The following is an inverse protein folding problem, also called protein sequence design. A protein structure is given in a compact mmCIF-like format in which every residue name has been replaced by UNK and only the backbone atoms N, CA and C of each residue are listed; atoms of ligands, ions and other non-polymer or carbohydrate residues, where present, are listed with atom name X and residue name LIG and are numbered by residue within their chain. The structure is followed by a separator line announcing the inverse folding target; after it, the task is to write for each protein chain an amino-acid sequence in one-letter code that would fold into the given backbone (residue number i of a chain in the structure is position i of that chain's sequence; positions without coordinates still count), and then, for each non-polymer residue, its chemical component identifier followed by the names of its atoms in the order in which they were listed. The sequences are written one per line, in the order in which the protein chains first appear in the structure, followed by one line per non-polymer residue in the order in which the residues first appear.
data_IF_487387135343
#
_entry.id   IF_487387135343
#
_cell.length_a   1.000
_cell.length_b   1.000
_cell.length_c   1.000
_cell.angle_alpha   90.00
_cell.angle_beta   90.00
_cell.angle_gamma   90.00
#
_symmetry.space_group_name_H-M   'P 1'
#
loop_
_entity.id
_entity.type
_entity.pdbx_description
1 polymer ?
#
# COMPACT_ATOMS: atom_id res chain seq x y z
N UNK A 1 -17.31 -29.23 -1.60
CA UNK A 1 -16.40 -28.16 -1.28
C UNK A 1 -17.03 -27.13 -1.83
N UNK A 2 -17.30 -25.57 -0.96
CA UNK A 2 -17.56 -24.74 -0.40
C UNK A 2 -17.31 -23.77 -1.65
N UNK A 3 -18.02 -23.21 -2.39
CA UNK A 3 -18.07 -22.12 -3.73
C UNK A 3 -16.86 -20.91 -2.20
N UNK A 4 -15.55 -20.50 -2.57
CA UNK A 4 -15.15 -19.72 -1.86
C UNK A 4 -15.77 -18.39 -2.53
N UNK A 5 -16.27 -17.58 -1.79
CA UNK A 5 -16.66 -16.09 -2.66
C UNK A 5 -15.34 -15.29 -2.52
N UNK A 6 -15.21 -14.82 -3.82
CA UNK A 6 -14.17 -13.82 -4.25
C UNK A 6 -14.02 -12.59 -2.96
N UNK A 7 -13.13 -11.73 -3.21
CA UNK A 7 -12.85 -11.00 -2.15
C UNK A 7 -13.85 -9.81 -2.54
N UNK A 8 -14.62 -8.94 -1.75
CA UNK A 8 -15.20 -7.45 -2.31
C UNK A 8 -14.05 -6.76 -3.35
N UNK A 9 -13.04 -6.61 -3.21
CA UNK A 9 -12.48 -5.72 -4.32
C UNK A 9 -10.99 -6.59 -5.22
N UNK A 10 -11.66 -7.71 -5.66
CA UNK A 10 -11.15 -8.55 -6.70
C UNK A 10 -10.79 -8.15 -8.23
N UNK A 11 -11.76 -7.02 -8.30
CA UNK A 11 -11.41 -6.28 -9.34
C UNK A 11 -10.05 -5.06 -9.60
N UNK A 12 -9.97 -4.76 -8.10
CA UNK A 12 -8.84 -3.87 -8.33
C UNK A 12 -7.36 -4.88 -8.61
N UNK A 13 -7.14 -5.97 -7.82
CA UNK A 13 -6.54 -6.99 -7.89
C UNK A 13 -6.36 -6.76 -9.66
N UNK A 14 -7.45 -7.18 -10.16
CA UNK A 14 -7.54 -7.65 -11.67
C UNK A 14 -6.94 -6.62 -12.70
N UNK A 15 -7.49 -5.44 -11.81
CA UNK A 15 -6.82 -3.96 -12.87
C UNK A 15 -5.72 -3.73 -12.68
N UNK A 16 -5.33 -3.74 -11.59
CA UNK A 16 -4.02 -4.13 -11.29
C UNK A 16 -2.74 -4.91 -11.75
N UNK A 17 -3.16 -5.80 -11.64
CA UNK A 17 -2.57 -7.13 -12.57
C UNK A 17 -2.47 -6.89 -14.08
N UNK A 18 -3.70 -6.25 -14.94
CA UNK A 18 -3.35 -6.10 -16.19
C UNK A 18 -2.87 -4.93 -16.57
N UNK A 19 -2.35 -3.98 -15.51
CA UNK A 19 -1.86 -2.18 -16.02
C UNK A 19 -0.53 -2.30 -15.45
N UNK A 20 0.06 -3.36 -14.88
CA UNK A 20 1.72 -3.41 -14.16
C UNK A 20 2.46 -4.78 -14.36
N UNK A 21 3.55 -4.98 -14.08
CA UNK A 21 4.42 -6.13 -14.16
C UNK A 21 4.60 -7.10 -13.33
N UNK A 22 3.25 -6.91 -11.93
CA UNK A 22 3.23 -6.89 -10.65
C UNK A 22 2.93 -8.71 -10.88
N UNK A 23 3.69 -9.28 -10.43
CA UNK A 23 3.49 -10.68 -10.61
C UNK A 23 2.57 -11.11 -8.69
N UNK A 24 2.82 -10.46 -7.63
CA UNK A 24 1.57 -10.00 -6.75
C UNK A 24 1.33 -8.95 -6.28
N UNK A 25 0.06 -8.73 -5.62
CA UNK A 25 -0.88 -7.54 -5.13
C UNK A 25 -1.38 -7.83 -3.77
N UNK A 26 -0.64 -7.16 -3.02
CA UNK A 26 -1.44 -7.17 -1.51
C UNK A 26 -2.12 -5.98 -1.15
N UNK A 27 -3.59 -5.98 -0.78
CA UNK A 27 -4.44 -5.05 0.39
C UNK A 27 -4.58 -5.32 1.25
N UNK A 28 -4.14 -4.88 2.22
CA UNK A 28 -4.40 -5.04 3.86
C UNK A 28 -4.51 -3.69 4.53
N UNK A 29 -4.92 -3.76 5.81
CA UNK A 29 -5.39 -2.45 6.50
C UNK A 29 -4.77 -2.15 7.54
N UNK A 30 -3.73 -1.98 7.28
CA UNK A 30 -2.86 -1.68 8.78
C UNK A 30 -2.87 -0.37 9.40
N UNK A 31 -3.52 -0.61 10.96
CA UNK A 31 -4.03 0.57 11.49
C UNK A 31 -3.38 2.14 11.41
N UNK A 32 -1.43 2.12 11.18
CA UNK A 32 -1.24 3.27 11.26
C UNK A 32 -1.15 3.57 9.99
N UNK A 33 -1.94 3.05 8.89
CA UNK A 33 -1.67 3.53 7.98
C UNK A 33 -3.18 3.98 7.46
N UNK A 34 -3.90 3.50 8.22
CA UNK A 34 -5.85 3.74 8.01
C UNK A 34 -5.56 5.20 8.65
N UNK A 35 -4.67 5.59 9.72
CA UNK A 35 -5.25 6.89 10.40
C UNK A 35 -4.17 7.90 10.11
N UNK A 36 -3.17 7.83 9.45
CA UNK A 36 -2.70 8.59 7.98
C UNK A 36 -3.33 9.45 7.39
N UNK A 37 -3.87 7.97 6.80
CA UNK A 37 -4.30 8.40 5.00
C UNK A 37 -6.03 9.03 5.71
N UNK A 38 -6.56 8.74 6.86
CA UNK A 38 -7.78 9.99 6.89
C UNK A 38 -7.03 11.08 7.32
N UNK A 39 -5.85 11.58 7.65
CA UNK A 39 -5.47 12.80 8.39
C UNK A 39 -4.91 13.19 6.66
N UNK A 40 -4.78 12.63 5.88
CA UNK A 40 -4.56 13.25 4.54
C UNK A 40 -2.78 13.30 4.39
N UNK A 41 -2.32 12.79 5.06
CA UNK A 41 -0.81 12.47 5.64
C UNK A 41 -0.01 11.32 4.49
N UNK A 42 1.12 11.75 4.41
CA UNK A 42 1.84 10.42 4.07
C UNK A 42 2.93 10.31 5.21
N UNK A 43 3.83 8.89 5.51
CA UNK A 43 4.75 9.02 6.62
C UNK A 43 5.74 10.25 5.59
N UNK A 44 6.73 10.61 7.17
CA UNK A 44 7.87 11.53 6.78
C UNK A 44 9.15 10.82 6.16
N UNK A 45 9.15 11.70 5.22
CA UNK A 45 10.37 11.07 4.16
C UNK A 45 11.73 11.16 4.51
N UNK A 46 12.18 11.43 5.91
CA UNK A 46 12.85 11.56 7.11
C UNK A 46 12.89 10.17 8.05
N UNK A 47 12.01 9.21 8.09
CA UNK A 47 11.68 7.80 8.86
C UNK A 47 12.21 7.09 7.70
N UNK A 48 12.02 7.90 6.24
CA UNK A 48 12.54 6.24 4.89
C UNK A 48 14.12 6.22 4.91
N UNK A 49 14.70 7.51 5.12
CA UNK A 49 16.38 7.48 4.85
C UNK A 49 17.23 6.54 5.26
N UNK A 50 16.55 6.14 6.07
CA UNK A 50 17.37 4.85 6.91
C UNK A 50 17.39 3.53 7.01
N UNK A 51 16.18 3.32 5.65
CA UNK A 51 16.17 2.34 5.40
C UNK A 51 16.30 2.24 3.61
N UNK A 52 17.68 1.93 3.08
CA UNK A 52 18.31 2.02 2.10
C UNK A 52 17.24 0.94 0.89
N UNK A 53 17.19 2.13 0.44
CA UNK A 53 16.40 1.75 -1.22
C UNK A 53 15.45 0.22 -1.58
N UNK A 54 14.76 0.15 -1.23
CA UNK A 54 13.96 -1.49 -1.12
C UNK A 54 12.28 -0.61 -1.20
N UNK A 55 11.71 0.04 -1.14
CA UNK A 55 11.17 0.26 -0.66
C UNK A 55 10.33 2.26 -1.62
N UNK A 56 10.00 1.79 -2.92
CA UNK A 56 9.39 3.31 -3.08
C UNK A 56 8.62 4.02 -2.59
N UNK A 57 8.84 5.43 -2.70
CA UNK A 57 8.16 6.54 -1.96
C UNK A 57 6.98 6.30 -1.86
N UNK A 58 5.67 5.86 -0.90
CA UNK A 58 4.88 5.92 -0.74
C UNK A 58 3.75 7.08 -1.37
N UNK A 59 2.81 7.14 -2.48
CA UNK A 59 1.69 7.64 -2.44
C UNK A 59 0.26 7.77 -1.99
N UNK A 60 -0.33 8.74 -1.69
CA UNK A 60 -1.82 8.93 -0.90
C UNK A 60 -2.79 9.04 -2.44
N UNK A 61 -3.62 7.92 -2.83
CA UNK A 61 -4.85 8.32 -3.62
C UNK A 61 -6.06 7.66 -3.41
N UNK A 62 -7.29 8.77 -3.87
CA UNK A 62 -8.75 7.71 -3.78
C UNK A 62 -8.95 6.37 -4.45
N UNK A 63 -9.70 5.81 -4.05
CA UNK A 63 -10.23 5.00 -4.10
C UNK A 63 -10.55 4.80 -5.97
N UNK A 64 -10.64 5.34 -6.44
CA UNK A 64 -11.26 5.48 -8.21
C UNK A 64 -9.80 5.33 -8.80
N UNK A 65 -8.66 5.87 -8.44
CA UNK A 65 -7.29 5.65 -9.25
C UNK A 65 -6.55 5.09 -8.53
N UNK A 66 -6.99 3.93 -8.02
CA UNK A 66 -5.44 3.00 -7.55
C UNK A 66 -4.64 2.47 -8.35
N UNK A 67 -5.38 1.83 -9.66
CA UNK A 67 -4.84 1.55 -10.45
C UNK A 67 -3.85 2.36 -11.26
N UNK A 68 -4.36 3.76 -11.32
CA UNK A 68 -3.41 4.23 -12.58
C UNK A 68 -2.11 4.73 -11.35
N UNK A 69 -2.36 4.78 -9.76
CA UNK A 69 -0.99 4.78 -9.21
C UNK A 69 -0.39 3.90 -9.24
N UNK A 70 -1.19 2.63 -9.11
CA UNK A 70 0.31 1.58 -9.22
C UNK A 70 1.30 1.12 -10.39
N UNK A 71 0.70 1.92 -11.85
CA UNK A 71 1.30 2.19 -12.74
C UNK A 71 2.86 2.58 -12.42
N UNK A 72 2.92 3.82 -12.01
CA UNK A 72 3.77 4.47 -11.56
C UNK A 72 4.47 4.23 -9.92
N UNK A 73 3.95 3.60 -9.15
CA UNK A 73 4.24 3.50 -7.62
C UNK A 73 3.99 1.91 -7.30
N UNK A 74 4.80 1.33 -6.51
CA UNK A 74 4.49 -0.08 -6.41
C UNK A 74 4.14 0.10 -4.86
N UNK A 75 3.35 1.41 -3.93
CA UNK A 75 3.12 1.59 -2.55
C UNK A 75 2.28 2.91 -2.40
N UNK A 76 0.71 2.33 -2.00
CA UNK A 76 0.03 3.20 -2.73
C UNK A 76 -0.96 3.19 -1.00
N UNK A 77 -0.96 4.42 -0.53
CA UNK A 77 -1.84 4.49 0.63
C UNK A 77 -3.64 5.07 -0.26
N UNK A 78 -4.62 4.52 0.07
CA UNK A 78 -5.66 4.28 -0.03
C UNK A 78 -6.38 4.90 0.96
N UNK A 79 -6.99 6.05 0.76
CA UNK A 79 -7.94 7.11 1.38
C UNK A 79 -9.43 5.91 2.31
N UNK A 80 -9.23 6.35 3.66
CA UNK A 80 -10.85 5.27 3.89
C UNK A 80 -10.91 3.40 3.22
N UNK A 81 -9.35 3.14 3.04
CA UNK A 81 -9.43 1.65 2.30
C UNK A 81 -8.38 1.30 3.00
N UNK A 82 -7.02 1.68 3.06
CA UNK A 82 -5.94 0.79 3.39
C UNK A 82 -4.64 1.44 3.29
N UNK A 83 -3.80 -0.25 2.38
CA UNK A 83 -2.49 0.19 1.50
C UNK A 83 -2.52 -1.17 0.73
N UNK A 84 -2.44 -0.41 -0.61
CA UNK A 84 -2.39 -1.75 -1.67
C UNK A 84 -0.77 -1.75 -2.18
N UNK A 85 0.00 -2.69 -2.04
CA UNK A 85 1.49 -2.87 -2.73
C UNK A 85 1.53 -3.94 -4.24
N UNK A 86 2.50 -3.57 -4.89
CA UNK A 86 2.85 -4.30 -5.95
C UNK A 86 3.98 -4.95 -6.06
N UNK A 87 4.34 -6.13 -6.07
CA UNK A 87 5.38 -6.63 -6.28
C UNK A 87 6.18 -7.80 -7.07
N UNK A 88 7.51 -8.13 -7.20
CA UNK A 88 7.38 -9.58 -7.86
C UNK A 88 7.43 -10.77 -7.29
N UNK A 89 7.31 -11.11 -5.79
CA UNK A 89 6.47 -12.05 -5.37
C UNK A 89 5.67 -11.40 -4.10
N UNK A 90 5.16 -12.27 -3.51
CA UNK A 90 4.01 -11.91 -2.77
C UNK A 90 4.94 -11.98 -0.91
N UNK A 91 5.78 -12.43 -0.64
CA UNK A 91 7.00 -11.95 0.19
C UNK A 91 7.41 -10.82 -0.28
N UNK A 92 7.60 -10.22 -0.90
CA UNK A 92 8.08 -8.84 -1.16
C UNK A 92 6.88 -7.75 -1.07
N UNK A 93 5.96 -8.08 -1.61
CA UNK A 93 4.55 -7.23 -1.13
C UNK A 93 4.30 -7.17 0.07
N UNK A 94 4.38 -8.13 1.23
CA UNK A 94 4.73 -8.16 2.43
C UNK A 94 5.03 -7.61 2.92
N UNK A 95 6.76 -7.59 2.94
CA UNK A 95 7.77 -6.69 3.23
C UNK A 95 7.53 -5.20 2.80
N UNK A 96 7.36 -5.12 1.95
CA UNK A 96 6.81 -3.66 1.26
C UNK A 96 5.94 -2.85 2.32
N UNK A 97 4.70 -3.79 2.61
CA UNK A 97 3.21 -3.37 3.20
C UNK A 97 4.24 -2.52 4.88
N UNK A 98 4.77 -3.66 5.45
CA UNK A 98 5.07 -3.71 6.60
C UNK A 98 6.13 -2.82 7.09
N UNK A 99 6.97 -2.44 5.93
CA UNK A 99 7.89 -1.23 6.11
C UNK A 99 7.24 -0.38 6.30
N UNK A 100 6.13 -0.26 5.02
CA UNK A 100 5.20 1.50 5.26
C UNK A 100 4.44 1.83 6.40
N UNK A 101 3.89 0.47 6.67
CA UNK A 101 3.08 0.43 8.34
C UNK A 101 3.67 0.79 9.65
N UNK A 102 5.13 0.45 9.40
CA UNK A 102 6.13 0.64 10.44
C UNK A 102 6.45 2.57 10.08
N UNK A 103 6.65 3.05 8.95
CA UNK A 103 6.86 4.46 8.93
C UNK A 103 5.68 5.11 9.15
N UNK A 104 4.42 4.93 9.07
CA UNK A 104 3.36 5.50 9.14
C UNK A 104 3.06 5.35 10.68
N UNK A 105 3.28 4.43 11.67
CA UNK A 105 3.28 4.24 12.87
C UNK A 105 4.50 5.22 13.59
N UNK A 106 6.03 5.20 12.95
CA UNK A 106 7.08 6.66 13.65
C UNK A 106 6.19 7.99 13.49
N UNK A 107 5.87 7.90 12.19
CA UNK A 107 5.27 9.29 11.48
C UNK A 107 4.19 9.74 12.57
N UNK A 108 2.89 9.06 12.89
CA UNK A 108 2.15 9.26 13.86
C UNK A 108 2.40 9.56 15.53
N UNK A 109 3.70 8.62 15.91
CA UNK A 109 4.22 9.09 17.11
C UNK A 109 5.07 10.15 17.17
N UNK A 110 5.53 10.69 16.35
CA UNK A 110 6.64 12.28 15.81
C UNK A 110 5.40 13.29 16.12
N UNK A 111 3.98 13.30 15.47
CA UNK A 111 3.06 13.93 15.58
C UNK A 111 2.27 14.24 16.59
N UNK A 112 2.21 13.40 17.38
CA UNK A 112 0.86 13.36 18.75
C UNK A 112 2.29 13.62 19.57
#
# INVERSE_FOLDING_TARGET
VGKQALPERVDWHRRVYAATEARAVLLCQPVAVLRLAALGWLPDGKVWSDVETAVSAPILTAPDNVAAALVAHDVVLVAGVGLITTAASLGQAIARAETVAHWCRATLAMNN
#
